data_IF_422420551307
#
_entry.id   IF_422420551307
#
_cell.length_a   1.000
_cell.length_b   1.000
_cell.length_c   1.000
_cell.angle_alpha   90.00
_cell.angle_beta   90.00
_cell.angle_gamma   90.00
#
_symmetry.space_group_name_H-M   'P 1'
#
loop_
_entity.id
_entity.type
_entity.pdbx_description
1 polymer ?
#
# COMPACT_ATOMS: atom_id res chain seq x y z
N UNK A 1 4.05 15.24 73.16
CA UNK A 1 4.48 15.41 71.40
C UNK A 1 3.74 16.11 70.36
N UNK A 2 5.07 16.59 69.77
CA UNK A 2 4.88 17.99 69.28
C UNK A 2 5.16 18.03 67.21
N UNK A 3 3.65 18.29 67.04
CA UNK A 3 3.27 17.64 65.79
C UNK A 3 3.98 18.70 65.11
N UNK A 4 4.62 18.36 64.20
CA UNK A 4 5.64 18.55 62.87
C UNK A 4 4.97 18.53 61.75
N UNK A 5 3.93 19.13 61.77
CA UNK A 5 2.99 19.16 60.24
C UNK A 5 4.33 19.64 58.64
N UNK A 6 4.75 18.50 58.53
CA UNK A 6 5.36 18.90 56.81
C UNK A 6 4.73 19.58 56.28
N UNK A 7 4.38 20.55 55.39
CA UNK A 7 3.95 21.52 54.51
C UNK A 7 4.57 20.89 53.33
N UNK A 8 4.76 19.94 52.20
CA UNK A 8 4.55 19.88 50.46
C UNK A 8 4.55 20.83 50.23
N UNK A 9 5.49 21.95 50.28
CA UNK A 9 4.98 23.29 48.87
C UNK A 9 5.50 22.06 48.02
N UNK A 10 4.07 21.90 47.36
CA UNK A 10 3.89 21.84 45.43
C UNK A 10 4.78 22.97 45.00
N UNK A 11 6.04 22.65 44.40
CA UNK A 11 6.43 23.86 44.02
C UNK A 11 5.88 23.56 42.12
N UNK A 12 5.05 23.97 42.05
CA UNK A 12 4.13 24.08 40.54
C UNK A 12 5.12 24.70 39.61
N UNK A 13 5.98 23.71 39.07
CA UNK A 13 7.13 24.11 38.00
C UNK A 13 6.68 25.11 36.76
N UNK A 14 6.23 25.68 36.77
CA UNK A 14 5.94 26.57 35.77
C UNK A 14 6.32 26.45 34.69
N UNK A 15 5.62 25.60 33.71
CA UNK A 15 6.28 24.95 32.31
C UNK A 15 5.19 25.69 31.74
N UNK A 16 5.55 27.06 30.74
CA UNK A 16 4.90 27.82 30.36
C UNK A 16 5.59 28.91 29.97
N UNK A 17 6.94 28.56 29.11
CA UNK A 17 7.64 29.13 27.88
C UNK A 17 5.96 29.04 26.66
N UNK A 18 4.98 29.92 27.16
CA UNK A 18 3.86 29.63 26.18
C UNK A 18 4.57 30.17 24.70
N UNK A 19 3.88 30.07 23.54
CA UNK A 19 4.38 30.87 22.08
C UNK A 19 3.75 31.73 22.38
N UNK A 20 4.20 32.84 21.94
CA UNK A 20 3.24 34.25 21.41
C UNK A 20 2.13 33.47 20.50
N UNK A 21 1.07 34.13 20.83
CA UNK A 21 -0.35 33.89 20.42
C UNK A 21 0.02 34.33 19.23
N UNK A 22 -0.73 33.30 18.12
CA UNK A 22 -0.38 33.60 16.55
C UNK A 22 0.89 32.57 16.46
N UNK A 23 1.43 32.21 16.90
CA UNK A 23 2.83 31.10 15.90
C UNK A 23 1.80 30.28 15.16
N UNK A 24 2.80 30.28 13.72
CA UNK A 24 1.40 29.47 12.77
C UNK A 24 3.05 28.83 11.96
N UNK A 25 2.65 27.80 11.68
CA UNK A 25 3.64 26.70 10.99
C UNK A 25 3.99 27.59 9.75
N UNK A 26 5.24 27.29 9.41
CA UNK A 26 5.68 28.22 7.83
C UNK A 26 6.01 27.02 6.81
N UNK A 27 6.71 26.19 7.53
CA UNK A 27 7.56 24.93 6.49
C UNK A 27 6.34 24.22 6.22
N UNK A 28 4.96 23.96 6.32
CA UNK A 28 4.19 22.98 6.00
C UNK A 28 3.46 23.97 4.70
N UNK A 29 3.92 24.44 4.39
CA UNK A 29 3.01 25.70 3.01
C UNK A 29 3.29 24.98 1.82
N UNK A 30 4.42 24.25 2.24
CA UNK A 30 4.99 23.80 1.00
C UNK A 30 5.33 22.42 1.24
N UNK A 31 4.36 21.22 0.74
CA UNK A 31 4.72 19.96 2.27
C UNK A 31 5.60 19.05 1.21
N UNK A 32 6.11 19.27 -0.30
CA UNK A 32 6.97 18.62 -0.62
C UNK A 32 8.50 19.71 -0.86
N UNK A 33 8.63 20.22 0.28
CA UNK A 33 10.17 20.66 0.42
C UNK A 33 11.26 19.89 0.57
N UNK A 34 12.22 19.36 -0.25
CA UNK A 34 13.55 19.18 -0.36
C UNK A 34 14.02 18.82 1.40
N UNK A 35 14.29 17.87 1.69
CA UNK A 35 14.52 17.64 3.37
C UNK A 35 16.08 18.57 3.18
N UNK A 36 16.46 18.42 2.34
CA UNK A 36 17.83 19.02 3.34
C UNK A 36 17.56 20.90 3.26
N UNK A 37 16.90 21.21 2.34
CA UNK A 37 16.34 22.48 2.73
C UNK A 37 15.14 22.69 4.03
N UNK A 38 14.20 21.87 4.13
CA UNK A 38 13.43 21.43 5.13
C UNK A 38 14.54 21.96 6.41
N UNK A 39 15.91 21.08 6.74
CA UNK A 39 16.57 20.97 7.39
C UNK A 39 17.19 22.55 7.96
N UNK A 40 17.51 23.30 6.67
CA UNK A 40 18.23 24.66 7.17
C UNK A 40 16.75 25.62 7.40
N UNK A 41 16.04 25.48 6.98
CA UNK A 41 14.52 25.88 7.40
C UNK A 41 14.56 25.79 9.27
N UNK A 42 14.78 24.82 9.41
CA UNK A 42 13.87 24.15 10.71
C UNK A 42 15.64 25.25 12.08
N UNK A 43 16.52 25.37 11.28
CA UNK A 43 17.56 25.65 12.12
C UNK A 43 17.47 27.17 12.87
N UNK A 44 16.98 27.98 12.46
CA UNK A 44 16.43 29.10 12.93
C UNK A 44 15.35 29.16 14.12
N UNK A 45 14.61 28.36 13.92
CA UNK A 45 12.91 27.94 14.43
C UNK A 45 13.51 27.31 16.13
N UNK A 46 12.85 27.97 17.36
CA UNK A 46 13.08 27.94 18.44
C UNK A 46 11.53 26.66 18.77
N UNK A 47 12.45 26.30 19.93
CA UNK A 47 11.44 24.78 20.37
C UNK A 47 9.52 24.83 20.41
N UNK A 48 9.53 26.52 20.66
CA UNK A 48 8.04 26.71 20.74
C UNK A 48 7.48 26.44 19.56
N UNK A 49 8.01 27.22 18.17
CA UNK A 49 7.57 27.41 16.96
C UNK A 49 7.79 25.59 16.45
N UNK A 50 8.83 24.70 16.61
CA UNK A 50 8.57 24.01 16.20
C UNK A 50 7.68 22.71 17.06
N UNK A 51 7.69 22.90 17.93
CA UNK A 51 6.29 22.21 18.66
C UNK A 51 4.92 22.30 17.38
N UNK A 52 4.70 23.51 17.07
CA UNK A 52 3.72 23.81 16.10
C UNK A 52 3.89 23.37 14.60
N UNK A 53 4.93 23.64 14.05
CA UNK A 53 6.11 22.84 13.13
C UNK A 53 5.62 21.16 13.33
N UNK A 54 5.80 20.72 14.14
CA UNK A 54 5.68 19.14 13.99
C UNK A 54 4.12 18.86 14.35
N UNK A 55 3.40 19.27 15.02
CA UNK A 55 1.83 19.16 15.19
C UNK A 55 1.20 19.22 13.58
N UNK A 56 1.82 20.28 13.29
CA UNK A 56 0.97 20.38 11.02
C UNK A 56 1.50 19.64 10.88
N UNK A 57 2.80 19.46 10.76
CA UNK A 57 3.52 18.07 9.96
C UNK A 57 2.46 15.98 10.56
N UNK A 58 2.17 16.44 11.52
CA UNK A 58 1.79 15.19 12.17
C UNK A 58 0.10 14.92 11.33
N UNK A 59 -0.49 16.40 11.41
CA UNK A 59 -1.97 16.84 10.82
C UNK A 59 -1.66 16.15 9.37
N UNK A 60 -0.48 16.49 8.69
CA UNK A 60 -0.97 16.38 7.46
C UNK A 60 -0.39 14.92 7.04
N UNK A 61 0.68 13.88 7.96
CA UNK A 61 0.75 12.77 7.63
C UNK A 61 -1.07 12.08 8.06
N UNK A 62 -1.33 12.54 9.65
CA UNK A 62 -3.05 11.86 9.48
C UNK A 62 -3.42 12.02 8.20
N UNK A 63 -3.79 13.36 7.64
CA UNK A 63 -4.55 13.44 6.65
C UNK A 63 -4.14 12.40 5.69
N UNK A 64 -2.84 12.02 5.30
CA UNK A 64 -2.68 11.11 3.63
C UNK A 64 -2.99 9.49 4.40
N UNK A 65 -2.38 9.61 5.66
CA UNK A 65 -2.94 8.31 6.17
C UNK A 65 -4.14 7.82 5.64
N UNK A 66 -5.28 8.64 6.56
CA UNK A 66 -6.85 8.78 5.81
C UNK A 66 -7.50 8.28 4.57
N UNK A 67 -6.07 9.03 4.03
CA UNK A 67 -6.75 9.49 2.59
C UNK A 67 -6.44 7.52 2.06
N UNK A 68 -5.43 7.60 2.32
CA UNK A 68 -4.94 5.95 1.93
C UNK A 68 -6.12 5.18 2.55
N UNK A 69 -6.34 4.83 3.43
CA UNK A 69 -7.54 4.76 4.36
C UNK A 69 -8.53 4.11 3.38
N UNK A 70 -9.26 5.46 2.94
CA UNK A 70 -10.67 5.38 2.29
C UNK A 70 -10.22 5.04 0.99
N UNK A 71 -9.39 4.89 -0.08
CA UNK A 71 -9.02 4.58 -1.03
C UNK A 71 -8.51 2.80 -1.04
N UNK A 72 -8.18 1.93 -0.12
CA UNK A 72 -7.95 0.59 0.31
C UNK A 72 -9.21 0.41 0.26
N UNK A 73 -10.21 1.12 1.34
CA UNK A 73 -11.52 0.61 1.40
C UNK A 73 -12.59 0.08 0.14
N UNK A 74 -12.39 1.54 -0.51
CA UNK A 74 -13.07 0.99 -1.58
C UNK A 74 -12.49 -0.16 -2.72
N UNK A 75 -11.06 -0.25 -2.79
CA UNK A 75 -10.40 -1.14 -3.47
C UNK A 75 -10.90 -2.30 -2.31
N UNK A 76 -11.43 -2.89 -1.75
CA UNK A 76 -11.66 -3.56 -0.69
C UNK A 76 -13.43 -3.93 -1.30
N UNK A 77 -13.69 -2.93 -1.41
CA UNK A 77 -15.66 -3.04 -1.38
C UNK A 77 -15.32 -3.76 -3.21
N UNK A 78 -14.43 -3.00 -4.24
CA UNK A 78 -14.77 -3.29 -5.31
C UNK A 78 -14.08 -4.95 -5.51
N UNK A 79 -13.43 -5.47 -4.15
CA UNK A 79 -12.92 -6.62 -4.81
C UNK A 79 -14.46 -8.01 -4.34
N UNK A 80 -14.87 -7.43 -3.44
CA UNK A 80 -15.98 -7.90 -2.94
C UNK A 80 -17.04 -8.27 -4.01
N UNK A 81 -17.24 -7.12 -4.21
CA UNK A 81 -18.67 -6.64 -5.41
C UNK A 81 -17.68 -7.71 -6.67
N UNK A 82 -16.78 -7.86 -7.42
CA UNK A 82 -15.96 -8.21 -8.38
C UNK A 82 -16.48 -9.84 -7.91
N UNK A 83 -15.83 -10.70 -7.18
CA UNK A 83 -16.20 -11.78 -6.52
C UNK A 83 -17.64 -12.41 -6.67
N UNK A 84 -18.21 -11.62 -6.63
CA UNK A 84 -19.78 -11.66 -6.49
C UNK A 84 -20.01 -11.33 -7.72
N UNK A 85 -19.62 -10.55 -8.97
CA UNK A 85 -20.11 -10.87 -10.34
C UNK A 85 -19.52 -12.05 -10.89
N UNK A 86 -18.34 -12.92 -10.50
CA UNK A 86 -17.94 -13.63 -10.76
C UNK A 86 -18.70 -14.86 -10.60
N UNK A 87 -18.76 -15.04 -9.12
CA UNK A 87 -19.30 -16.22 -8.63
C UNK A 87 -20.79 -16.22 -9.78
N UNK A 88 -21.35 -15.08 -9.75
CA UNK A 88 -22.72 -15.09 -11.41
C UNK A 88 -22.70 -15.23 -12.45
N UNK A 89 -21.28 -15.11 -12.89
CA UNK A 89 -20.74 -15.57 -14.20
C UNK A 89 -21.01 -17.13 -13.98
N UNK A 90 -20.34 -17.52 -13.53
CA UNK A 90 -20.04 -18.95 -13.29
C UNK A 90 -21.47 -19.91 -13.08
N UNK A 91 -22.70 -19.06 -12.31
CA UNK A 91 -23.55 -19.76 -12.32
C UNK A 91 -24.52 -19.32 -13.79
N UNK A 92 -23.95 -18.09 -14.50
CA UNK A 92 -24.29 -18.65 -15.55
C UNK A 92 -24.27 -19.32 -16.72
N UNK A 93 -22.65 -19.75 -16.82
CA UNK A 93 -22.27 -20.51 -17.79
C UNK A 93 -22.92 -21.93 -17.51
N UNK A 94 -23.35 -22.47 -15.90
CA UNK A 94 -24.03 -23.48 -15.38
C UNK A 94 -25.22 -23.82 -16.19
N UNK A 95 -26.03 -22.49 -16.08
CA UNK A 95 -27.03 -22.30 -16.70
C UNK A 95 -27.60 -22.86 -18.33
N UNK A 96 -26.51 -22.07 -19.05
CA UNK A 96 -26.48 -22.01 -20.12
C UNK A 96 -25.83 -23.50 -20.34
N UNK A 97 -24.66 -24.58 -19.92
CA UNK A 97 -24.86 -25.52 -20.25
C UNK A 97 -25.97 -26.35 -20.14
N UNK A 98 -26.66 -26.39 -18.90
CA UNK A 98 -28.02 -26.79 -18.70
C UNK A 98 -29.23 -27.44 -19.54
N UNK A 99 -28.70 -25.82 -20.16
CA UNK A 99 -29.96 -25.21 -21.43
C UNK A 99 -29.40 -26.27 -22.67
N UNK A 100 -28.03 -26.16 -22.40
CA UNK A 100 -27.54 -26.89 -24.02
C UNK A 100 -27.49 -28.72 -24.39
N UNK A 101 -27.45 -29.20 -23.28
CA UNK A 101 -27.92 -30.41 -22.58
C UNK A 101 -29.04 -31.12 -22.44
N UNK A 102 -29.88 -30.54 -22.92
CA UNK A 102 -31.96 -30.55 -23.70
C UNK A 102 -31.17 -31.21 -24.91
N UNK A 103 -31.78 -32.86 -25.15
CA UNK A 103 -31.21 -33.11 -26.77
C UNK A 103 -32.76 -32.42 -27.50
N UNK A 104 -32.33 -32.12 -28.86
CA UNK A 104 -33.67 -31.51 -29.64
C UNK A 104 -34.28 -32.43 -29.89
N UNK A 105 -33.90 -33.95 -29.51
CA UNK A 105 -35.51 -34.56 -30.13
C UNK A 105 -35.47 -36.02 -28.90
N UNK A 106 -36.69 -35.03 -28.10
CA UNK A 106 -37.67 -35.74 -27.64
C UNK A 106 -38.52 -35.52 -26.95
N UNK A 107 -39.70 -35.41 -28.15
CA UNK A 107 -41.42 -34.51 -27.21
C UNK A 107 -42.25 -35.20 -26.56
N UNK A 108 -41.14 -36.08 -25.43
CA UNK A 108 -42.07 -37.00 -24.47
C UNK A 108 -41.43 -36.23 -22.95
N UNK A 109 -42.10 -35.75 -22.19
CA UNK A 109 -41.94 -35.77 -20.49
C UNK A 109 -41.19 -36.85 -20.38
N UNK A 110 -39.94 -36.07 -20.36
CA UNK A 110 -39.06 -37.20 -19.32
C UNK A 110 -38.59 -36.83 -18.36
N UNK A 111 -38.76 -36.92 -16.78
CA UNK A 111 -37.80 -36.68 -15.62
C UNK A 111 -37.14 -36.14 -16.01
N UNK A 112 -35.67 -36.27 -17.11
CA UNK A 112 -34.35 -35.71 -17.26
C UNK A 112 -34.58 -34.34 -18.08
N UNK A 113 -35.67 -34.04 -18.90
CA UNK A 113 -35.95 -32.26 -19.39
C UNK A 113 -36.20 -31.83 -18.54
N UNK A 114 -37.29 -32.16 -17.44
CA UNK A 114 -37.43 -31.37 -16.49
C UNK A 114 -36.28 -30.55 -15.13
N UNK A 115 -35.49 -32.73 -15.10
CA UNK A 115 -34.19 -31.99 -14.13
C UNK A 115 -33.81 -30.98 -14.73
N UNK A 116 -33.31 -30.75 -15.88
CA UNK A 116 -32.21 -29.98 -16.70
C UNK A 116 -33.20 -28.16 -16.91
N UNK A 117 -34.34 -28.00 -16.72
CA UNK A 117 -34.81 -27.00 -16.67
C UNK A 117 -34.95 -26.24 -14.77
N UNK A 118 -35.20 -27.44 -14.12
CA UNK A 118 -35.09 -26.87 -13.04
C UNK A 118 -33.55 -26.15 -12.56
N UNK A 119 -32.23 -27.09 -13.02
CA UNK A 119 -31.23 -26.86 -12.65
C UNK A 119 -30.80 -25.73 -13.41
N UNK A 120 -30.81 -25.19 -14.53
CA UNK A 120 -31.30 -24.07 -15.37
C UNK A 120 -31.89 -22.46 -14.42
N UNK A 121 -33.16 -23.09 -14.02
CA UNK A 121 -33.70 -21.75 -13.44
C UNK A 121 -32.97 -21.50 -12.04
N UNK A 122 -32.69 -22.62 -11.39
CA UNK A 122 -31.93 -22.65 -10.15
C UNK A 122 -30.65 -21.61 -10.38
N UNK A 123 -29.77 -22.11 -11.28
CA UNK A 123 -28.71 -21.23 -11.32
C UNK A 123 -29.28 -19.69 -11.95
N UNK A 124 -29.57 -19.93 -13.04
CA UNK A 124 -29.98 -18.19 -13.28
C UNK A 124 -30.31 -17.24 -12.04
N UNK A 125 -31.47 -18.07 -11.19
CA UNK A 125 -31.93 -17.61 -9.78
C UNK A 125 -30.54 -16.70 -8.89
N UNK A 126 -29.72 -17.68 -8.96
CA UNK A 126 -28.40 -17.34 -7.97
C UNK A 126 -27.90 -16.77 -9.02
N UNK A 127 -27.33 -16.25 -9.94
CA UNK A 127 -26.60 -15.55 -10.87
C UNK A 127 -27.53 -13.82 -10.41
N UNK A 128 -28.61 -14.17 -10.93
CA UNK A 128 -29.51 -12.73 -10.41
C UNK A 128 -29.35 -12.06 -8.99
N UNK A 129 -29.56 -13.29 -7.94
CA UNK A 129 -29.25 -12.77 -6.63
C UNK A 129 -28.16 -12.18 -6.34
N UNK A 130 -27.12 -12.38 -6.64
CA UNK A 130 -25.23 -12.12 -6.77
C UNK A 130 -25.18 -10.78 -7.66
N UNK A 131 -25.89 -10.79 -8.77
CA UNK A 131 -25.87 -9.65 -9.56
C UNK A 131 -26.36 -8.25 -8.99
N UNK A 132 -27.68 -8.71 -8.46
CA UNK A 132 -28.45 -7.73 -7.54
C UNK A 132 -27.85 -7.45 -6.13
N UNK A 133 -26.98 -7.88 -5.36
CA UNK A 133 -26.47 -7.82 -4.28
C UNK A 133 -25.31 -6.74 -4.73
N UNK A 134 -24.59 -6.89 -5.46
CA UNK A 134 -23.57 -5.89 -6.47
C UNK A 134 -24.34 -4.37 -6.20
N UNK A 135 -25.13 -4.40 -7.03
CA UNK A 135 -25.76 -3.57 -7.54
C UNK A 135 -26.40 -2.38 -6.40
N UNK A 136 -26.21 -2.83 -5.23
CA UNK A 136 -27.40 -2.67 -4.09
C UNK A 136 -28.95 -2.52 -4.32
N UNK A 137 -29.54 -3.06 -3.37
CA UNK A 137 -31.13 -2.28 -3.34
C UNK A 137 -31.23 -0.97 -2.84
N UNK A 138 -31.63 0.20 -3.14
CA UNK A 138 -31.25 1.62 -3.39
C UNK A 138 -31.76 2.39 -2.63
N UNK A 139 -31.30 1.58 -1.00
CA UNK A 139 -31.28 2.13 0.48
C UNK A 139 -29.87 2.44 0.57
N UNK A 140 -28.62 1.99 0.38
CA UNK A 140 -27.67 2.72 0.80
C UNK A 140 -27.33 3.87 0.68
N UNK A 141 -27.79 5.06 0.21
CA UNK A 141 -27.11 5.83 -0.57
C UNK A 141 -25.53 6.69 0.28
N UNK A 142 -25.45 6.12 1.18
CA UNK A 142 -24.28 7.12 1.92
C UNK A 142 -22.54 6.37 1.98
N UNK A 143 -22.63 4.96 1.51
CA UNK A 143 -21.36 4.25 1.54
C UNK A 143 -20.94 4.55 -0.12
N UNK A 144 -21.89 3.58 -0.44
CA UNK A 144 -21.79 3.95 -2.28
C UNK A 144 -21.38 4.93 -2.49
N UNK A 145 -22.13 6.11 -2.35
CA UNK A 145 -21.49 7.19 -3.09
C UNK A 145 -20.55 7.85 -2.79
N UNK A 146 -19.84 7.74 -1.68
CA UNK A 146 -18.74 8.02 -1.51
C UNK A 146 -17.49 7.25 -2.35
N UNK A 147 -17.60 5.81 -2.33
CA UNK A 147 -17.05 4.69 -3.00
C UNK A 147 -17.07 5.37 -4.01
N UNK A 148 -17.98 5.72 -4.75
CA UNK A 148 -18.06 5.99 -6.46
C UNK A 148 -17.15 7.38 -6.64
N UNK A 149 -17.80 8.30 -5.71
CA UNK A 149 -17.12 9.69 -5.85
C UNK A 149 -15.54 9.85 -5.75
N UNK A 150 -15.00 8.83 -5.29
CA UNK A 150 -13.26 8.59 -4.96
C UNK A 150 -12.74 7.79 -5.88
N UNK A 151 -13.45 6.66 -6.55
CA UNK A 151 -13.01 5.91 -7.65
C UNK A 151 -13.29 6.82 -8.58
N UNK A 152 -14.37 7.99 -8.96
CA UNK A 152 -14.43 8.78 -9.59
C UNK A 152 -12.68 10.18 -9.83
N UNK A 153 -12.60 10.58 -8.72
CA UNK A 153 -11.58 11.25 -8.34
C UNK A 153 -10.31 10.62 -8.78
N UNK A 154 -10.15 9.37 -8.44
CA UNK A 154 -9.07 8.92 -8.72
C UNK A 154 -8.59 8.70 -10.29
N UNK A 155 -9.43 8.13 -11.04
CA UNK A 155 -9.87 8.05 -12.39
C UNK A 155 -9.63 9.39 -13.60
N UNK A 156 -9.89 10.69 -12.73
CA UNK A 156 -9.85 11.89 -13.20
C UNK A 156 -8.24 12.32 -12.82
N UNK A 157 -7.75 12.26 -11.93
CA UNK A 157 -6.02 12.33 -11.57
C UNK A 157 -5.16 11.47 -13.05
N UNK A 158 -5.39 10.17 -12.47
CA UNK A 158 -4.95 9.31 -13.82
C UNK A 158 -4.79 9.84 -15.10
N UNK A 159 -5.69 10.01 -15.46
CA UNK A 159 -5.56 10.73 -16.62
C UNK A 159 -5.17 11.96 -17.14
N UNK A 160 -4.76 12.94 -16.19
CA UNK A 160 -3.41 13.94 -16.33
C UNK A 160 -2.18 13.79 -16.95
N UNK A 161 -1.98 12.38 -15.70
CA UNK A 161 -0.54 11.95 -15.79
C UNK A 161 0.39 10.78 -17.01
N UNK A 162 -0.93 10.22 -17.35
CA UNK A 162 -0.11 8.96 -18.31
C UNK A 162 -1.14 9.26 -19.56
N UNK A 163 -0.41 9.15 -20.97
CA UNK A 163 -0.37 9.21 -22.03
C UNK A 163 -1.14 8.07 -22.67
N UNK A 164 -2.33 8.14 -23.56
CA UNK A 164 -2.83 7.50 -24.63
C UNK A 164 -3.32 6.26 -24.51
N UNK A 165 -2.52 5.01 -23.87
CA UNK A 165 -2.68 3.50 -24.35
C UNK A 165 -4.21 2.76 -23.12
N UNK A 166 -4.41 3.66 -21.97
CA UNK A 166 -5.53 2.74 -21.35
C UNK A 166 -6.49 3.36 -21.92
N UNK A 167 -7.58 2.68 -21.50
CA UNK A 167 -9.29 2.84 -21.82
C UNK A 167 -9.45 4.48 -20.30
N UNK A 168 -10.17 5.00 -21.21
CA UNK A 168 -10.28 6.77 -20.12
C UNK A 168 -10.93 6.24 -19.03
N UNK A 169 -10.48 6.98 -17.90
CA UNK A 169 -11.42 6.88 -16.81
C UNK A 169 -12.86 7.38 -17.08
N UNK A 170 -12.72 8.22 -17.64
CA UNK A 170 -14.69 8.39 -18.02
C UNK A 170 -15.23 7.13 -18.64
N UNK A 171 -14.53 6.74 -19.50
CA UNK A 171 -14.97 5.29 -20.54
C UNK A 171 -15.32 4.27 -19.55
N UNK A 172 -14.48 3.94 -18.52
CA UNK A 172 -14.41 3.23 -17.72
C UNK A 172 -15.96 3.13 -16.79
N UNK A 173 -16.16 4.34 -16.21
CA UNK A 173 -17.48 4.90 -15.56
C UNK A 173 -18.64 4.88 -16.40
N UNK A 174 -18.40 5.03 -17.65
CA UNK A 174 -19.88 4.73 -18.89
C UNK A 174 -19.97 3.64 -18.60
N UNK A 175 -18.90 2.07 -18.43
CA UNK A 175 -19.22 0.89 -19.19
C UNK A 175 -19.64 0.67 -17.50
N UNK A 176 -18.95 1.02 -16.47
CA UNK A 176 -19.67 -0.06 -15.13
C UNK A 176 -21.62 0.43 -15.07
N UNK A 177 -21.59 1.79 -15.44
CA UNK A 177 -23.29 2.64 -15.21
C UNK A 177 -23.68 2.05 -16.15
N UNK A 178 -23.75 1.43 -17.64
CA UNK A 178 -24.18 0.93 -18.77
C UNK A 178 -24.45 -0.26 -17.97
N UNK A 179 -23.13 -1.22 -18.21
CA UNK A 179 -23.53 -2.56 -17.56
C UNK A 179 -24.73 -2.61 -16.79
N UNK A 180 -24.44 -2.02 -15.22
CA UNK A 180 -25.34 -1.81 -14.00
C UNK A 180 -26.92 -1.80 -14.60
N UNK A 181 -27.26 -0.46 -15.85
CA UNK A 181 -28.12 -0.46 -16.04
C UNK A 181 -29.13 -1.20 -17.00
N UNK A 182 -27.85 -2.25 -17.46
CA UNK A 182 -28.70 -3.25 -18.47
C UNK A 182 -29.18 -4.50 -17.67
N UNK A 183 -28.09 -4.66 -16.50
CA UNK A 183 -28.57 -5.51 -15.67
C UNK A 183 -29.94 -5.07 -14.48
N UNK A 184 -30.02 -4.07 -14.27
CA UNK A 184 -31.69 -3.69 -13.69
C UNK A 184 -32.41 -3.93 -14.61
N UNK A 185 -32.27 -4.37 -16.17
CA UNK A 185 -33.71 -3.97 -16.79
C UNK A 185 -34.18 -5.63 -16.94
N UNK A 186 -33.10 -6.64 -16.67
CA UNK A 186 -33.12 -8.09 -16.91
C UNK A 186 -34.12 -8.43 -15.36
N UNK A 187 -34.98 -8.67 -15.73
CA UNK A 187 -36.44 -9.65 -15.26
C UNK A 187 -35.67 -11.00 -15.04
N UNK A 188 -35.59 -11.42 -13.67
CA UNK A 188 -35.46 -13.02 -13.16
C UNK A 188 -36.48 -14.43 -14.36
N UNK A 189 -37.39 -13.71 -14.48
CA UNK A 189 -38.10 -14.74 -15.25
C UNK A 189 -38.17 -14.71 -16.73
N UNK A 190 -37.59 -13.41 -17.39
CA UNK A 190 -36.89 -13.65 -19.04
C UNK A 190 -35.46 -14.28 -19.08
N UNK A 191 -35.22 -15.08 -18.28
CA UNK A 191 -33.52 -15.28 -18.30
C UNK A 191 -33.88 -16.73 -18.92
N UNK A 192 -34.63 -17.01 -19.32
CA UNK A 192 -35.38 -18.38 -20.27
C UNK A 192 -34.91 -19.00 -21.15
N UNK A 193 -34.42 -17.84 -22.27
CA UNK A 193 -34.27 -17.60 -23.43
C UNK A 193 -32.33 -17.64 -23.44
N UNK A 194 -31.78 -18.86 -24.55
CA UNK A 194 -30.48 -18.48 -24.78
C UNK A 194 -29.99 -16.71 -25.75
N UNK A 195 -30.91 -16.30 -25.91
CA UNK A 195 -30.27 -14.78 -25.95
C UNK A 195 -30.37 -13.94 -25.14
N UNK A 196 -31.44 -14.30 -23.88
CA UNK A 196 -31.52 -12.79 -22.97
C UNK A 196 -30.24 -13.75 -22.16
N UNK A 197 -29.98 -14.73 -22.00
CA UNK A 197 -28.88 -15.00 -21.38
C UNK A 197 -27.56 -14.93 -21.74
N UNK A 198 -27.18 -14.92 -23.38
CA UNK A 198 -26.34 -14.11 -23.81
C UNK A 198 -25.94 -12.40 -23.15
N UNK A 199 -27.26 -11.23 -23.27
CA UNK A 199 -27.27 -10.58 -22.76
C UNK A 199 -26.58 -10.46 -21.57
N UNK A 200 -27.28 -11.15 -20.71
CA UNK A 200 -26.96 -11.04 -19.39
C UNK A 200 -25.41 -11.14 -18.95
N UNK A 201 -25.13 -11.98 -19.80
CA UNK A 201 -23.58 -12.23 -19.21
C UNK A 201 -22.35 -11.67 -20.32
N UNK A 202 -22.70 -11.18 -21.37
CA UNK A 202 -22.14 -9.76 -21.57
C UNK A 202 -21.93 -8.86 -21.01
N UNK A 203 -23.03 -8.16 -20.40
CA UNK A 203 -23.59 -7.41 -19.66
C UNK A 203 -22.55 -7.64 -18.01
N UNK A 204 -22.71 -8.63 -17.53
CA UNK A 204 -22.21 -9.31 -16.52
C UNK A 204 -20.13 -9.28 -16.22
N UNK A 205 -20.15 -9.66 -17.72
CA UNK A 205 -18.81 -9.11 -18.27
C UNK A 205 -18.17 -7.94 -18.01
N UNK A 206 -18.77 -7.50 -18.93
CA UNK A 206 -18.82 -5.86 -19.48
C UNK A 206 -18.88 -5.01 -17.57
N UNK A 207 -19.08 -5.54 -16.75
CA UNK A 207 -19.48 -5.29 -15.35
C UNK A 207 -18.10 -5.55 -14.66
N UNK A 208 -17.56 -6.66 -14.65
CA UNK A 208 -16.85 -7.50 -13.90
C UNK A 208 -15.41 -6.79 -14.14
N UNK A 209 -15.36 -6.61 -16.02
CA UNK A 209 -14.17 -5.70 -16.65
C UNK A 209 -13.81 -4.20 -16.20
N UNK A 210 -15.31 -3.37 -16.09
CA UNK A 210 -15.13 -2.51 -15.78
C UNK A 210 -14.69 -2.15 -14.12
N UNK A 211 -15.13 -3.00 -13.34
CA UNK A 211 -14.69 -2.79 -11.63
C UNK A 211 -12.96 -3.18 -11.71
N UNK A 212 -12.93 -4.53 -12.47
CA UNK A 212 -11.45 -4.43 -12.56
C UNK A 212 -10.35 -3.46 -12.62
N UNK A 213 -10.94 -2.91 -13.91
CA UNK A 213 -10.34 -1.92 -14.51
C UNK A 213 -10.33 -0.57 -13.00
N UNK A 214 -11.16 0.08 -12.80
CA UNK A 214 -11.26 0.94 -11.71
C UNK A 214 -10.47 0.18 -9.85
N UNK A 215 -10.61 -1.02 -9.73
CA UNK A 215 -9.75 -1.66 -8.54
C UNK A 215 -8.11 -1.13 -9.09
N UNK A 216 -7.77 -1.56 -10.21
CA UNK A 216 -6.33 -1.24 -11.00
C UNK A 216 -5.95 -0.17 -10.80
N UNK A 217 -7.20 0.43 -11.38
CA UNK A 217 -6.56 2.13 -11.16
C UNK A 217 -6.33 3.15 -9.37
N UNK A 218 -7.12 2.58 -8.63
CA UNK A 218 -7.43 2.61 -7.63
C UNK A 218 -6.01 1.94 -6.52
N UNK A 219 -5.44 0.67 -6.92
CA UNK A 219 -4.45 0.35 -6.14
C UNK A 219 -3.25 0.76 -6.72
N UNK A 220 -3.04 1.28 -7.92
CA UNK A 220 -1.94 2.16 -8.52
C UNK A 220 -1.96 3.36 -7.41
N UNK A 221 -2.94 4.31 -7.46
CA UNK A 221 -2.94 5.88 -6.48
C UNK A 221 -2.69 5.26 -5.44
N UNK A 222 -3.26 4.45 -4.52
CA UNK A 222 -2.65 3.89 -3.45
C UNK A 222 -1.35 3.77 -3.43
N UNK A 223 -0.38 2.77 -4.10
CA UNK A 223 0.59 3.31 -4.26
C UNK A 223 1.76 4.64 -4.17
N UNK A 224 0.83 5.20 -4.90
CA UNK A 224 1.51 6.69 -4.79
C UNK A 224 1.52 7.14 -3.69
N UNK A 225 0.27 7.47 -3.02
CA UNK A 225 0.03 8.02 -1.83
C UNK A 225 0.72 7.34 -0.82
N UNK A 226 1.01 5.77 -0.80
CA UNK A 226 2.27 5.11 -0.21
C UNK A 226 3.95 5.65 -0.39
N UNK A 227 4.12 6.25 -1.65
CA UNK A 227 5.38 6.96 -1.40
C UNK A 227 5.22 8.27 -0.74
N UNK A 228 3.92 9.30 -1.38
CA UNK A 228 4.10 10.40 -0.68
C UNK A 228 4.21 9.93 0.97
N UNK A 229 3.25 9.55 1.67
CA UNK A 229 3.26 8.99 2.84
C UNK A 229 4.67 8.92 3.38
N UNK A 230 5.38 8.36 3.12
CA UNK A 230 6.65 7.89 3.20
C UNK A 230 7.72 8.74 2.96
N UNK A 231 7.54 10.06 2.17
CA UNK A 231 8.26 11.21 2.14
C UNK A 231 7.63 12.47 3.35
N UNK A 232 6.58 12.28 3.63
CA UNK A 232 6.06 13.02 4.68
C UNK A 232 6.17 12.62 5.85
N UNK A 233 6.46 11.17 6.42
CA UNK A 233 7.01 10.64 7.37
C UNK A 233 8.49 11.10 7.86
N UNK A 234 9.60 11.32 6.64
CA UNK A 234 10.72 11.16 6.44
C UNK A 234 11.29 12.89 6.89
N UNK A 235 9.90 14.03 6.60
CA UNK A 235 10.00 15.72 6.73
C UNK A 235 9.51 15.35 7.77
N UNK A 236 8.34 14.47 8.40
CA UNK A 236 7.78 14.53 9.91
C UNK A 236 9.09 14.25 10.84
N UNK A 237 9.87 13.62 10.70
CA UNK A 237 10.84 12.80 11.57
C UNK A 237 11.80 13.76 11.38
N UNK A 238 12.18 14.39 10.58
CA UNK A 238 13.34 15.74 10.58
C UNK A 238 12.69 16.64 11.78
N UNK A 239 11.40 16.87 11.42
CA UNK A 239 10.78 18.24 12.52
C UNK A 239 10.76 18.14 13.92
N UNK A 240 10.01 16.68 14.50
CA UNK A 240 10.19 16.36 15.24
C UNK A 240 11.92 15.97 16.14
N UNK A 241 13.09 15.32 14.90
CA UNK A 241 14.35 15.55 15.35
C UNK A 241 14.99 17.04 16.04
N UNK A 242 14.60 18.02 14.93
CA UNK A 242 15.00 19.55 15.10
C UNK A 242 14.06 19.93 16.84
N UNK A 243 12.94 19.40 17.10
CA UNK A 243 12.02 19.59 18.35
C UNK A 243 12.65 19.20 19.12
N UNK A 244 13.36 17.65 19.30
CA UNK A 244 14.03 17.63 20.08
C UNK A 244 15.50 18.11 20.93
N UNK A 245 16.00 18.35 19.69
CA UNK A 245 17.31 18.75 19.79
C UNK A 245 16.85 20.17 20.44
N UNK A 246 16.32 21.10 20.47
CA UNK A 246 15.89 22.15 20.90
C UNK A 246 14.90 21.96 22.40
N UNK A 247 15.01 20.84 22.95
CA UNK A 247 14.60 20.54 24.28
C UNK A 247 13.20 20.25 24.11
N UNK A 248 12.39 19.95 23.53
CA UNK A 248 11.30 19.37 23.34
C UNK A 248 11.12 18.38 24.61
N UNK A 249 9.86 18.11 25.66
CA UNK A 249 9.46 17.04 26.13
C UNK A 249 9.60 15.82 26.11
N UNK A 250 9.83 14.63 26.57
CA UNK A 250 9.71 13.23 25.76
C UNK A 250 8.14 12.93 25.49
N UNK A 251 7.34 13.61 26.29
CA UNK A 251 5.88 12.86 26.12
C UNK A 251 5.69 12.98 24.73
N UNK A 252 5.36 14.29 24.09
CA UNK A 252 5.01 14.67 22.82
C UNK A 252 5.83 13.87 21.61
N UNK A 253 7.35 13.96 21.99
CA UNK A 253 8.08 13.20 21.05
C UNK A 253 7.48 11.76 20.82
N UNK A 254 7.76 11.30 22.45
CA UNK A 254 7.13 9.86 22.16
C UNK A 254 5.56 9.56 21.35
N UNK A 255 4.40 10.42 21.70
CA UNK A 255 3.60 9.96 20.84
C UNK A 255 3.35 10.30 19.48
N UNK A 256 4.47 10.80 19.39
CA UNK A 256 4.76 11.19 17.77
C UNK A 256 5.53 9.99 16.92
N UNK A 257 6.29 9.37 17.68
CA UNK A 257 7.22 8.69 17.28
C UNK A 257 6.43 6.98 17.23
N UNK A 258 5.90 7.12 17.76
CA UNK A 258 4.77 5.85 18.23
C UNK A 258 3.65 5.83 17.26
N UNK A 259 3.02 7.06 16.70
CA UNK A 259 2.17 7.01 15.80
C UNK A 259 2.89 7.33 14.50
N UNK A 260 3.97 7.76 14.07
CA UNK A 260 4.68 7.37 13.00
C UNK A 260 4.96 5.38 12.58
N UNK A 261 5.27 4.85 14.07
CA UNK A 261 5.78 3.82 14.13
C UNK A 261 4.60 2.67 13.97
N UNK A 262 3.29 2.95 13.88
CA UNK A 262 2.09 2.18 13.52
C UNK A 262 1.74 2.57 12.32
N UNK A 263 2.07 3.80 11.69
CA UNK A 263 1.38 4.28 9.86
C UNK A 263 2.85 3.91 9.17
N UNK A 264 3.89 3.39 9.36
CA UNK A 264 4.97 3.14 8.95
C UNK A 264 5.30 1.61 8.97
N UNK A 265 4.35 1.14 9.59
CA UNK A 265 4.63 -0.48 9.10
C UNK A 265 3.86 -0.73 8.13
N UNK A 266 4.24 -0.91 7.02
CA UNK A 266 3.90 -1.92 5.55
C UNK A 266 3.43 -3.25 6.13
N UNK A 267 1.91 -3.30 6.34
CA UNK A 267 1.07 -4.75 5.99
C UNK A 267 1.55 -5.07 4.59
N UNK A 268 2.45 -6.06 4.65
CA UNK A 268 3.41 -6.34 3.72
C UNK A 268 2.87 -8.43 3.66
N UNK A 269 1.02 -8.44 2.94
CA UNK A 269 0.84 -10.17 3.17
C UNK A 269 1.92 -10.43 2.73
N UNK A 270 2.66 -11.70 3.24
CA UNK A 270 3.94 -12.12 2.49
C UNK A 270 3.23 -13.60 1.30
N UNK A 271 2.40 -13.19 0.91
CA UNK A 271 1.96 -14.05 -0.48
C UNK A 271 2.15 -13.79 -1.41
N UNK A 272 2.34 -12.08 -1.77
CA UNK A 272 3.00 -12.23 -3.24
C UNK A 272 4.43 -11.34 -3.37
N UNK A 273 5.35 -12.76 -3.29
CA UNK A 273 6.95 -12.54 -4.04
C UNK A 273 7.01 -11.98 -5.21
N UNK A 274 6.29 -11.91 -6.30
CA UNK A 274 6.21 -11.45 -7.30
C UNK A 274 6.07 -10.16 -7.65
N UNK A 275 4.77 -9.39 -6.91
CA UNK A 275 4.22 -8.29 -7.19
C UNK A 275 4.89 -7.37 -5.71
N UNK A 276 5.54 -8.11 -4.91
CA UNK A 276 6.89 -7.27 -4.08
C UNK A 276 8.15 -7.21 -4.98
N UNK A 277 8.69 -7.97 -5.81
CA UNK A 277 9.52 -7.87 -6.44
C UNK A 277 9.35 -6.97 -7.81
N UNK A 278 8.18 -6.57 -8.25
CA UNK A 278 7.70 -5.87 -9.37
C UNK A 278 7.58 -4.64 -8.76
N UNK A 279 6.77 -3.92 -7.31
CA UNK A 279 7.22 -2.79 -6.82
C UNK A 279 8.58 -2.59 -6.31
N UNK A 280 9.10 -3.21 -5.57
CA UNK A 280 10.94 -3.00 -5.27
C UNK A 280 11.43 -3.20 -7.00
N UNK A 281 11.21 -3.37 -7.71
CA UNK A 281 11.73 -2.86 -8.63
C UNK A 281 11.17 -1.49 -9.48
N UNK A 282 10.21 -1.26 -9.10
CA UNK A 282 9.67 -0.10 -9.81
C UNK A 282 10.16 1.11 -8.75
N UNK A 283 10.49 0.66 -7.49
CA UNK A 283 11.27 2.00 -6.44
C UNK A 283 12.21 1.89 -6.56
N UNK A 284 13.07 0.95 -7.25
CA UNK A 284 14.87 0.86 -7.37
C UNK A 284 14.89 1.58 -8.86
N UNK A 285 14.26 1.82 -9.77
CA UNK A 285 13.88 2.97 -11.03
C UNK A 285 13.68 3.87 -10.52
N UNK A 286 12.77 4.19 -9.42
CA UNK A 286 12.14 5.09 -9.17
C UNK A 286 13.58 7.04 -9.06
N UNK A 287 13.22 7.70 -9.46
CA UNK A 287 13.77 8.91 -9.81
C UNK A 287 14.14 9.88 -8.06
N UNK A 288 12.80 9.33 -6.89
CA UNK A 288 13.03 9.87 -6.19
C UNK A 288 13.28 9.23 -4.99
N UNK A 289 13.76 7.72 -4.68
CA UNK A 289 14.06 7.11 -3.77
C UNK A 289 15.11 6.09 -4.30
N UNK A 290 15.26 5.58 -4.98
CA UNK A 290 15.76 4.11 -5.29
C UNK A 290 17.46 4.50 -5.93
N UNK A 291 17.43 5.66 -6.69
CA UNK A 291 18.28 6.18 -7.04
C UNK A 291 19.70 6.68 -5.82
N UNK A 292 19.12 7.29 -4.94
CA UNK A 292 19.80 7.65 -3.57
C UNK A 292 20.60 6.80 -2.68
N UNK A 293 19.67 5.85 -2.45
CA UNK A 293 20.08 4.47 -2.19
C UNK A 293 20.72 3.80 -3.09
N UNK A 294 20.79 3.48 -4.13
CA UNK A 294 21.79 3.13 -4.60
C UNK A 294 23.10 3.44 -5.08
N UNK A 295 23.09 4.71 -4.69
CA UNK A 295 24.76 5.08 -4.31
C UNK A 295 25.58 5.11 -3.66
N UNK A 296 24.80 5.08 -2.59
CA UNK A 296 25.53 4.69 -1.10
C UNK A 296 25.45 2.68 -0.63
N UNK A 297 24.36 1.92 -1.68
CA UNK A 297 24.88 0.25 -1.57
C UNK A 297 26.17 0.31 -2.66
N UNK A 298 25.76 1.08 -3.81
CA UNK A 298 27.40 0.96 -4.49
C UNK A 298 28.62 1.12 -3.76
N UNK A 299 28.82 2.38 -2.92
CA UNK A 299 30.04 2.18 -1.77
C UNK A 299 30.38 1.74 -1.08
N UNK A 300 29.04 0.81 -0.46
CA UNK A 300 29.37 -0.30 0.44
C UNK A 300 29.81 -1.35 -0.28
N UNK A 301 28.88 -1.74 -1.59
CA UNK A 301 29.62 -2.85 -1.97
C UNK A 301 31.08 -2.78 -2.54
N UNK A 302 31.88 -1.54 -3.24
CA UNK A 302 32.93 -1.17 -3.54
C UNK A 302 33.95 -1.29 -2.87
N UNK A 303 33.25 -0.41 -1.39
CA UNK A 303 34.23 -1.07 0.38
C UNK A 303 34.52 -2.29 0.35
N UNK A 304 33.02 -3.24 0.48
CA UNK A 304 33.54 -4.87 0.67
C UNK A 304 34.40 -5.56 -0.02
N UNK A 305 34.23 -5.07 -1.34
CA UNK A 305 35.46 -5.66 -2.49
C UNK A 305 36.90 -5.30 -2.09
N UNK A 306 36.80 -3.83 -1.80
CA UNK A 306 38.34 -3.26 -1.30
C UNK A 306 38.98 -3.87 -0.21
N UNK A 307 37.84 -3.85 1.17
CA UNK A 307 38.10 -4.84 2.40
C UNK A 307 38.55 -6.29 1.95
N UNK A 308 37.53 -7.15 0.57
CA UNK A 308 38.21 -8.54 0.82
C UNK A 308 39.48 -8.54 -0.20
N UNK A 309 39.85 -7.71 -1.41
CA UNK A 309 41.15 -7.78 -1.61
C UNK A 309 42.31 -7.22 -1.10
N UNK A 310 42.12 -6.54 0.05
CA UNK A 310 42.97 -6.45 1.02
C UNK A 310 43.06 -7.15 2.11
N UNK A 311 41.90 -8.18 2.22
CA UNK A 311 42.07 -9.30 2.98
C UNK A 311 43.20 -10.45 2.21
N UNK A 312 42.96 -10.46 1.14
CA UNK A 312 43.27 -11.43 0.37
C UNK A 312 45.23 -11.27 -0.12
N UNK A 313 45.47 -10.07 0.26
CA UNK A 313 46.75 -9.48 0.10
C UNK A 313 47.33 -9.77 1.28
N UNK A 314 46.86 -9.39 2.73
CA UNK A 314 47.43 -9.49 3.58
C UNK A 314 47.54 -11.21 4.22
N UNK A 315 46.61 -11.94 3.63
CA UNK A 315 46.80 -13.58 3.66
C UNK A 315 47.89 -13.94 2.76
N UNK A 316 48.44 -13.08 1.60
CA UNK A 316 49.39 -13.56 1.02
C UNK A 316 50.62 -13.46 1.52
N UNK A 317 50.58 -12.25 2.13
CA UNK A 317 51.71 -11.31 2.71
C UNK A 317 52.11 -11.83 4.51
N UNK A 318 51.38 -12.94 5.03
CA UNK A 318 51.26 -13.30 6.38
C UNK A 318 51.65 -14.68 6.00
N UNK A 319 51.09 -15.66 5.10
CA UNK A 319 52.14 -16.63 4.11
C UNK A 319 53.23 -16.85 4.08
N UNK A 320 53.78 -15.72 3.40
CA UNK A 320 54.95 -15.33 3.09
C UNK A 320 56.26 -14.95 4.09
N UNK A 321 55.71 -14.35 5.37
CA UNK A 321 56.22 -14.02 6.52
C UNK A 321 56.22 -15.09 7.37
N UNK A 322 55.25 -15.93 7.88
CA UNK A 322 55.05 -17.12 8.32
C UNK A 322 56.13 -18.26 7.99
N UNK A 323 56.54 -18.51 7.02
CA UNK A 323 57.20 -19.41 6.08
C UNK A 323 58.56 -19.11 6.18
N UNK A 324 58.95 -17.59 6.23
CA UNK A 324 60.34 -16.78 6.17
C UNK A 324 60.58 -17.35 7.70
N UNK A 325 59.71 -17.45 8.86
CA UNK A 325 60.15 -17.32 10.01
C UNK A 325 60.62 -19.16 10.73
N UNK A 326 61.59 -19.09 10.75
CA UNK A 326 62.25 -20.88 11.52
C UNK A 326 61.69 -21.71 12.35
N UNK A 327 60.56 -20.43 13.24
CA UNK A 327 60.32 -20.86 14.72
C UNK A 327 58.50 -21.11 14.62
N UNK A 328 57.82 -21.75 13.64
CA UNK A 328 56.39 -21.47 13.26
C UNK A 328 56.25 -23.20 12.86
N UNK A 329 55.44 -23.82 13.66
CA UNK A 329 55.08 -24.94 13.14
C UNK A 329 54.45 -25.27 11.80
N UNK A 330 54.43 -25.89 10.22
CA UNK A 330 53.42 -25.69 9.59
C UNK A 330 52.16 -25.83 9.77
N UNK A 331 52.06 -26.46 10.89
CA UNK A 331 50.49 -26.28 11.26
C UNK A 331 49.53 -25.24 11.17
N UNK A 332 50.60 -24.48 12.23
CA UNK A 332 50.13 -23.15 12.85
C UNK A 332 49.75 -21.92 11.67
N UNK A 333 50.71 -22.06 11.15
CA UNK A 333 51.15 -21.09 9.96
C UNK A 333 49.89 -21.25 9.25
N UNK A 334 49.74 -22.79 8.46
CA UNK A 334 48.21 -22.78 7.92
C UNK A 334 47.22 -22.37 8.61
N UNK A 335 46.76 -23.22 9.89
CA UNK A 335 45.98 -22.44 10.14
C UNK A 335 45.53 -21.17 10.89
N UNK A 336 46.69 -20.30 10.95
CA UNK A 336 46.72 -18.65 11.00
C UNK A 336 46.28 -17.94 9.79
N UNK A 337 46.79 -18.43 8.85
CA UNK A 337 46.50 -17.91 7.42
C UNK A 337 45.16 -17.84 6.66
N UNK A 338 44.49 -19.15 7.31
CA UNK A 338 43.09 -19.68 6.67
C UNK A 338 42.35 -19.28 7.70
N UNK A 339 42.46 -19.23 9.36
CA UNK A 339 41.59 -17.70 9.89
C UNK A 339 41.65 -16.36 9.29
N UNK A 340 42.98 -15.64 9.01
CA UNK A 340 43.09 -14.56 9.19
C UNK A 340 42.19 -14.13 7.27
N UNK A 341 42.64 -14.92 6.38
CA UNK A 341 41.79 -15.06 5.19
C UNK A 341 40.07 -15.09 5.17
N UNK A 342 39.88 -16.11 5.95
CA UNK A 342 38.36 -16.47 6.22
C UNK A 342 37.66 -16.06 7.24
N UNK A 343 38.20 -15.83 8.22
CA UNK A 343 37.82 -14.85 9.36
C UNK A 343 37.03 -13.39 8.76
N UNK A 344 37.35 -12.85 7.78
CA UNK A 344 37.32 -11.70 7.11
C UNK A 344 35.30 -11.74 6.64
N UNK A 345 35.48 -13.31 5.63
CA UNK A 345 34.39 -13.10 4.98
C UNK A 345 33.14 -13.48 5.68
N UNK A 346 33.46 -13.87 7.12
CA UNK A 346 32.34 -14.45 7.99
C UNK A 346 32.16 -13.05 8.80
N UNK A 347 32.39 -11.53 8.63
CA UNK A 347 32.33 -10.63 10.13
C UNK A 347 31.57 -9.46 9.01
N UNK A 348 31.43 -9.68 7.40
CA UNK A 348 31.12 -9.00 6.41
C UNK A 348 29.94 -9.38 6.38
#
# INVERSE_FOLDING_TARGET
MISLLLMAASVGMANSLECPPNTEALTTKDSQIPLDELEIRLKPLVRCELAEEAKVWMTLLKSKVQEISAEELVAKHKKTEMKAVEDALDALEDAKEAMEEVPEATKGESESTAASQEEAETAVAEAHKQIKEVMGDDQEETEDAVDSSIAKEVLEKSETETGVDSKSGKQILQDEKSATKQLDKIDSKELQDQETLKKVTDAAVQLADSKSEIRKSLLEHVNQLYAERTALIDRTNLVINAFEEKGAAEEPITEYRQYIKAVSGLKVDVSDVDATLAALKGWLISKEGGLRWGKNIAIFVVTVMAFYFLSVIVGRAADRGFKASRHTSALLSDFLTKAISRGIIVLV
#
